data_IF_584628070917
#
_entry.id   IF_584628070917
#
_cell.length_a   1.000
_cell.length_b   1.000
_cell.length_c   1.000
_cell.angle_alpha   90.00
_cell.angle_beta   90.00
_cell.angle_gamma   90.00
#
_symmetry.space_group_name_H-M   'P 1'
#
loop_
_entity.id
_entity.type
_entity.pdbx_description
1 polymer ?
#
# COMPACT_ATOMS: atom_id res chain seq x y z
N UNK A 1 0.56 6.62 -8.22
CA UNK A 1 1.79 6.73 -7.96
C UNK A 1 2.55 6.66 -9.43
N UNK A 2 3.76 6.83 -9.59
CA UNK A 2 4.55 6.80 -10.70
C UNK A 2 6.21 6.31 -10.07
N UNK A 3 6.07 4.63 -10.67
CA UNK A 3 7.00 3.93 -10.22
C UNK A 3 7.46 3.13 -11.81
N UNK A 4 7.52 3.81 -12.99
CA UNK A 4 7.36 3.35 -14.25
C UNK A 4 7.22 4.31 -15.03
N UNK A 5 6.58 3.27 -16.50
CA UNK A 5 6.26 4.17 -17.41
C UNK A 5 4.59 4.06 -17.42
N UNK A 6 3.55 3.63 -16.42
CA UNK A 6 2.78 2.81 -16.27
C UNK A 6 2.32 3.12 -15.33
N UNK A 7 0.83 3.41 -14.99
CA UNK A 7 -0.11 3.30 -13.39
C UNK A 7 -0.26 1.96 -12.93
N UNK A 8 0.70 1.95 -11.78
CA UNK A 8 0.35 0.63 -10.76
C UNK A 8 -0.79 0.63 -10.58
N UNK A 9 -1.47 -0.66 -10.47
CA UNK A 9 -3.21 -1.28 -10.47
C UNK A 9 -2.57 -2.69 -9.66
N UNK A 10 -3.74 -3.08 -8.64
CA UNK A 10 -3.43 -3.99 -7.83
C UNK A 10 -3.88 -5.08 -8.46
N UNK A 11 -4.12 -5.25 -10.00
CA UNK A 11 -5.35 -6.35 -10.14
C UNK A 11 -4.86 -7.79 -9.77
N UNK A 12 -3.70 -7.90 -8.98
CA UNK A 12 -3.24 -9.09 -8.66
C UNK A 12 -3.90 -9.36 -7.40
N UNK A 13 -3.71 -8.69 -6.82
CA UNK A 13 -4.50 -8.35 -5.33
C UNK A 13 -5.88 -8.13 -5.73
N UNK A 14 -6.83 -7.77 -6.13
CA UNK A 14 -8.13 -7.81 -6.42
C UNK A 14 -8.58 -9.03 -6.72
N UNK A 15 -7.75 -9.97 -7.11
CA UNK A 15 -8.19 -11.32 -7.30
C UNK A 15 -7.47 -12.25 -6.15
N UNK A 16 -6.83 -11.92 -5.28
CA UNK A 16 -5.65 -12.81 -4.59
C UNK A 16 -5.34 -12.78 -3.53
N UNK A 17 -5.64 -11.55 -2.72
CA UNK A 17 -5.38 -10.68 -2.00
C UNK A 17 -5.08 -11.50 -0.53
N UNK A 18 -6.67 -12.38 -0.58
CA UNK A 18 -6.55 -13.43 0.40
C UNK A 18 -6.15 -14.57 0.36
N UNK A 19 -5.20 -14.86 -0.62
CA UNK A 19 -5.01 -16.03 -0.94
C UNK A 19 -3.34 -16.23 -1.13
N UNK A 20 -2.70 -15.08 -1.43
CA UNK A 20 -1.22 -14.74 -1.20
C UNK A 20 -0.33 -13.84 -0.96
N UNK A 21 0.07 -13.90 -0.05
CA UNK A 21 0.61 -12.56 0.68
C UNK A 21 2.23 -12.08 -0.39
N UNK A 22 1.56 -10.71 -0.64
CA UNK A 22 2.83 -10.21 -1.70
C UNK A 22 4.29 -9.17 -0.79
N UNK A 23 5.21 -9.41 -0.84
CA UNK A 23 6.09 -8.11 -0.13
C UNK A 23 6.26 -7.04 -0.80
N UNK A 24 6.82 -6.04 -0.26
CA UNK A 24 6.76 -4.43 -0.61
C UNK A 24 7.79 -4.17 0.33
N UNK A 25 8.79 -3.45 -0.34
CA UNK A 25 10.01 -2.87 -0.11
C UNK A 25 10.87 -1.30 -0.27
N UNK A 26 11.34 -0.82 0.33
CA UNK A 26 12.05 0.49 -0.26
C UNK A 26 13.46 0.15 -1.05
N UNK A 27 14.05 -1.11 -0.56
CA UNK A 27 15.07 -1.40 -1.32
C UNK A 27 14.57 -1.82 -3.00
N UNK A 28 13.38 -2.67 -3.07
CA UNK A 28 12.76 -2.71 -4.37
C UNK A 28 13.32 -0.88 -5.29
N UNK A 29 12.99 -1.37 -6.44
CA UNK A 29 12.54 -0.63 -7.95
C UNK A 29 11.72 0.79 -7.32
N UNK A 30 11.49 1.85 -7.50
CA UNK A 30 10.35 3.44 -6.57
C UNK A 30 11.53 3.38 -5.39
N UNK A 31 11.83 2.98 -4.23
CA UNK A 31 12.32 3.62 -3.13
C UNK A 31 10.72 3.61 -2.41
N UNK A 32 10.73 4.51 -1.71
CA UNK A 32 9.48 4.93 -0.26
C UNK A 32 7.99 4.96 -1.57
N UNK A 33 7.87 5.25 -2.58
CA UNK A 33 7.09 4.79 -3.59
C UNK A 33 6.50 3.81 -4.00
N UNK A 34 7.42 2.41 -3.52
CA UNK A 34 7.28 0.86 -3.54
C UNK A 34 6.41 0.67 -1.92
N UNK A 35 6.64 1.50 -0.74
CA UNK A 35 6.39 1.24 0.48
C UNK A 35 4.56 1.85 0.17
N UNK A 36 4.49 3.00 -0.14
CA UNK A 36 3.28 3.39 -0.50
C UNK A 36 2.24 2.71 -1.39
N UNK A 37 2.72 2.07 -2.57
CA UNK A 37 1.67 1.04 -2.79
C UNK A 37 1.47 -0.15 -2.26
N UNK A 38 2.59 -1.10 -1.81
CA UNK A 38 2.35 -1.87 -0.12
C UNK A 38 1.41 -1.22 0.60
N UNK A 39 1.13 -0.08 0.69
CA UNK A 39 0.30 0.06 1.65
C UNK A 39 -1.42 0.14 0.63
N UNK A 40 -1.04 0.25 -0.14
CA UNK A 40 -2.24 0.63 -1.35
C UNK A 40 -2.68 -0.60 -1.60
N UNK A 41 -1.59 -1.64 -1.67
CA UNK A 41 -2.08 -3.40 -1.77
C UNK A 41 -2.15 -4.08 -0.53
N UNK A 42 -2.22 -3.60 0.16
CA UNK A 42 -2.09 -4.41 1.88
C UNK A 42 -1.11 -5.32 1.73
N UNK A 43 0.06 -5.25 1.42
CA UNK A 43 1.23 -6.04 1.44
C UNK A 43 1.61 -6.23 2.93
N UNK A 44 2.59 -7.31 2.36
CA UNK A 44 3.71 -7.92 3.96
C UNK A 44 5.00 -6.70 3.20
N UNK A 45 5.14 -5.56 4.40
CA UNK A 45 6.44 -4.90 4.66
C UNK A 45 7.66 -5.87 4.49
N UNK A 46 8.79 -5.49 3.56
CA UNK A 46 10.30 -5.41 4.01
C UNK A 46 11.17 -4.48 4.62
N UNK A 47 11.73 -5.32 5.68
CA UNK A 47 12.84 -4.38 6.21
C UNK A 47 14.16 -3.97 5.36
N UNK A 48 14.68 -3.27 5.11
CA UNK A 48 15.63 -3.15 4.27
C UNK A 48 16.97 -3.81 4.86
N UNK A 49 17.82 -4.04 4.14
CA UNK A 49 19.17 -4.63 5.83
C UNK A 49 19.99 -3.01 5.76
N UNK A 50 19.89 -2.10 4.88
CA UNK A 50 20.80 -0.94 5.19
C UNK A 50 19.61 -0.03 6.15
N UNK A 51 20.30 0.74 6.80
CA UNK A 51 19.88 1.80 7.49
C UNK A 51 18.50 2.43 7.29
N UNK A 52 16.87 2.36 7.27
CA UNK A 52 15.86 2.71 6.70
C UNK A 52 15.90 4.17 7.17
N UNK A 53 15.48 5.31 6.50
CA UNK A 53 15.24 6.71 6.91
C UNK A 53 13.91 6.44 8.23
N UNK A 54 14.00 7.92 9.33
CA UNK A 54 12.98 7.47 10.15
C UNK A 54 11.33 7.62 9.40
N UNK A 55 11.30 8.34 8.09
CA UNK A 55 10.00 8.58 7.50
C UNK A 55 9.70 7.11 6.73
N UNK A 56 10.75 6.12 6.45
CA UNK A 56 10.69 4.72 5.83
C UNK A 56 10.25 4.15 6.54
N UNK A 57 10.87 3.89 8.08
CA UNK A 57 10.31 3.36 8.82
C UNK A 57 9.35 3.16 9.80
N UNK A 58 8.77 5.17 9.35
CA UNK A 58 7.73 5.23 10.17
C UNK A 58 6.10 4.64 8.95
N UNK A 59 6.27 4.51 7.89
CA UNK A 59 5.65 3.81 7.14
C UNK A 59 5.64 2.54 6.99
N UNK A 60 7.06 1.52 7.53
CA UNK A 60 6.75 0.14 7.61
C UNK A 60 6.22 -0.15 8.77
N UNK A 61 6.41 0.63 10.11
CA UNK A 61 5.47 0.68 11.37
C UNK A 61 3.93 -0.07 10.47
N UNK A 62 3.54 1.53 10.12
CA UNK A 62 1.99 1.38 9.78
C UNK A 62 1.64 0.34 8.47
N UNK A 63 2.54 0.19 7.61
CA UNK A 63 2.14 -0.53 7.00
C UNK A 63 2.05 -2.28 7.38
N UNK A 64 2.88 -2.51 8.69
CA UNK A 64 2.92 -3.97 8.96
C UNK A 64 1.80 -3.76 10.11
N UNK A 65 1.17 -2.89 10.62
CA UNK A 65 -0.26 -2.65 11.66
C UNK A 65 -1.38 -2.74 10.56
N UNK A 66 -1.48 -2.23 9.22
CA UNK A 66 -2.13 -2.81 7.69
C UNK A 66 -2.22 -4.10 8.29
N UNK A 67 -1.04 -4.54 7.39
CA UNK A 67 -1.00 -5.85 7.16
C UNK A 67 -1.58 -6.77 8.14
N UNK A 68 -1.00 -6.68 9.80
CA UNK A 68 -1.78 -7.62 10.35
C UNK A 68 -3.50 -7.71 10.46
N UNK A 69 -4.09 -6.71 9.89
CA UNK A 69 -5.68 -6.32 10.23
C UNK A 69 -6.30 -7.28 9.25
N UNK A 70 -5.57 -6.65 7.62
CA UNK A 70 -6.15 -7.01 6.78
C UNK A 70 -5.58 -8.51 5.61
N UNK A 71 -4.18 -8.58 6.36
CA UNK A 71 -3.64 -10.16 5.89
C UNK A 71 -4.28 -11.38 4.93
N UNK A 72 -5.68 -11.28 5.32
CA UNK A 72 -6.76 -12.52 4.93
C UNK A 72 -7.94 -11.79 4.51
N UNK A 73 -8.18 -11.02 4.36
CA UNK A 73 -9.21 -10.08 4.04
C UNK A 73 -9.16 -9.91 2.42
N UNK A 74 -10.03 -10.07 1.55
CA UNK A 74 -10.33 -9.55 0.58
C UNK A 74 -10.52 -8.16 -0.12
N UNK A 75 -9.15 -7.92 -1.31
CA UNK A 75 -9.46 -7.00 -1.60
C UNK A 75 -10.55 -6.63 -2.47
N UNK A 76 -11.56 -5.75 -2.20
CA UNK A 76 -13.13 -5.84 -3.08
C UNK A 76 -12.84 -4.77 -4.06
N UNK A 77 -11.94 -3.49 -4.02
CA UNK A 77 -12.40 -2.68 -4.57
C UNK A 77 -11.09 -1.85 -4.98
N UNK A 78 -10.33 -1.41 -6.12
CA UNK A 78 -9.48 -0.17 -5.82
C UNK A 78 -10.06 1.23 -7.23
N UNK A 79 -9.91 2.20 -6.56
CA UNK A 79 -10.09 3.21 -7.74
C UNK A 79 -9.62 4.12 -7.31
N UNK A 80 -9.09 5.12 -8.55
CA UNK A 80 -8.86 6.93 -8.63
C UNK A 80 -9.80 7.53 -8.08
N UNK A 81 -9.36 8.37 -6.89
CA UNK A 81 -10.12 9.50 -6.91
C UNK A 81 -10.01 11.20 -7.27
N UNK A 82 -9.22 11.14 -8.52
CA UNK A 82 -8.51 12.38 -9.29
C UNK A 82 -8.33 12.08 -10.70
N UNK A 83 -8.73 12.60 -11.48
CA UNK A 83 -8.22 12.49 -12.77
C UNK A 83 -6.78 12.56 -13.00
N UNK A 84 -6.16 12.82 -12.27
CA UNK A 84 -4.61 12.81 -12.48
C UNK A 84 -3.90 11.19 -12.18
N UNK A 85 -5.20 10.14 -11.32
CA UNK A 85 -4.29 9.66 -11.35
C UNK A 85 -3.70 9.17 -10.05
N UNK A 86 -3.34 10.58 -8.98
CA UNK A 86 -2.56 10.51 -8.34
C UNK A 86 -3.16 10.21 -6.85
N UNK A 87 -4.30 10.25 -6.54
CA UNK A 87 -5.04 9.50 -5.66
C UNK A 87 -5.70 8.80 -5.40
N UNK A 88 -5.39 7.56 -5.05
CA UNK A 88 -6.00 6.13 -5.15
C UNK A 88 -6.50 5.35 -3.83
N UNK A 89 -7.84 4.80 -4.17
CA UNK A 89 -8.11 3.93 -2.57
C UNK A 89 -8.47 2.46 -3.11
N UNK A 90 -7.76 1.56 -2.02
CA UNK A 90 -7.95 -0.01 -1.94
C UNK A 90 -9.59 0.41 -0.68
N UNK A 91 -10.42 -0.75 -0.93
CA UNK A 91 -11.24 -1.22 -0.22
C UNK A 91 -11.20 -2.94 0.21
N UNK A 92 -11.31 -2.77 1.45
CA UNK A 92 -11.04 -4.05 1.69
C UNK A 92 -12.41 -4.82 1.94
N UNK A 93 -13.02 -6.26 2.18
CA UNK A 93 -14.38 -6.80 2.76
C UNK A 93 -14.69 -6.59 4.35
N UNK A 94 -13.67 -5.91 4.85
CA UNK A 94 -13.64 -5.71 6.56
C UNK A 94 -14.35 -4.42 6.48
N UNK A 95 -14.48 -3.87 5.44
CA UNK A 95 -14.58 -2.17 5.56
C UNK A 95 -13.43 -1.22 5.79
N UNK A 96 -12.36 -2.21 6.19
CA UNK A 96 -11.01 -1.16 5.79
C UNK A 96 -10.84 -0.22 4.64
N UNK A 97 -10.22 0.78 4.38
CA UNK A 97 -10.23 1.40 3.19
C UNK A 97 -8.31 2.07 3.47
N UNK A 98 -7.82 2.64 2.71
CA UNK A 98 -6.39 2.57 2.16
C UNK A 98 -6.87 3.87 1.40
N UNK A 99 -6.42 4.93 1.50
CA UNK A 99 -6.28 6.30 0.57
C UNK A 99 -5.04 6.57 0.46
N UNK A 100 -4.16 6.80 -0.81
CA UNK A 100 -3.29 6.83 -0.76
C UNK A 100 -3.25 8.44 -2.10
N UNK A 101 -1.89 9.37 -1.45
CA UNK A 101 -1.98 10.68 -2.34
C UNK A 101 -0.31 10.56 -2.66
N UNK A 102 -0.16 10.49 -3.83
CA UNK A 102 1.36 10.43 -4.23
C UNK A 102 2.02 11.78 -4.86
N UNK A 103 1.25 12.52 -4.58
CA UNK A 103 1.88 14.46 -4.70
C UNK A 103 2.32 14.42 -3.23
N UNK A 104 1.82 14.07 -2.15
CA UNK A 104 1.39 14.57 -0.79
C UNK A 104 2.57 13.29 -0.05
N UNK A 105 2.73 12.09 -1.10
CA UNK A 105 3.22 10.73 -0.14
C UNK A 105 2.81 10.59 0.99
N UNK A 106 1.68 10.66 1.25
CA UNK A 106 0.63 10.72 2.27
C UNK A 106 -0.32 9.15 2.35
N UNK A 107 -0.17 8.41 3.12
CA UNK A 107 -1.36 7.71 3.68
C UNK A 107 -2.54 7.76 4.63
N UNK A 108 -3.87 7.13 4.15
CA UNK A 108 -5.21 7.36 5.44
C UNK A 108 -5.27 6.30 5.45
N UNK A 109 -5.10 5.37 6.28
CA UNK A 109 -6.36 4.27 6.46
C UNK A 109 -7.81 4.88 7.59
N UNK A 110 -8.56 4.06 7.38
CA UNK A 110 -10.03 3.68 8.09
C UNK A 110 -10.63 2.66 8.01
N UNK A 111 -10.89 2.32 8.94
CA UNK A 111 -11.32 2.99 10.46
C UNK A 111 -9.45 3.39 10.51
N UNK A 112 -8.78 4.30 11.54
CA UNK A 112 -7.44 4.40 12.13
C UNK A 112 -6.90 3.18 12.56
N UNK A 113 -5.34 3.37 11.98
CA UNK A 113 -4.86 1.76 12.87
C UNK A 113 -4.45 1.79 14.51
N UNK A 114 -4.61 1.05 15.61
CA UNK A 114 -4.20 1.45 16.56
C UNK A 114 -2.50 1.17 17.06
#
# INVERSE_FOLDING_TARGET
>A
MDLGKCIPVPLYNLVYHDAILISYGEARNGGQKNLLLGMLCGGVPELPVTNAGEKSLALIKQMAALHKRIALVEMTNHEFLDAARKKERSTFADGTTVTVDGDENSVVVNPPLK
#
